data_IF_759858245554
#
_entry.id   IF_759858245554
#
_cell.length_a   1.000
_cell.length_b   1.000
_cell.length_c   1.000
_cell.angle_alpha   90.00
_cell.angle_beta   90.00
_cell.angle_gamma   90.00
#
_symmetry.space_group_name_H-M   'P 1'
#
loop_
_entity.id
_entity.type
_entity.pdbx_description
1 polymer ?
#
# COMPACT_ATOMS: atom_id res chain seq x y z
N UNK A 1 27.31 -8.94 -15.77
CA UNK A 1 26.24 -8.06 -14.70
C UNK A 1 25.15 -8.89 -14.63
N UNK A 2 24.62 -9.57 -13.61
CA UNK A 2 23.42 -9.97 -13.16
C UNK A 2 22.16 -8.55 -13.89
N UNK A 3 21.54 -9.70 -14.47
CA UNK A 3 19.57 -9.29 -15.41
C UNK A 3 19.30 -8.33 -14.16
N UNK A 4 19.06 -7.12 -14.40
CA UNK A 4 17.38 -6.24 -13.44
C UNK A 4 16.56 -7.72 -13.63
N UNK A 5 16.24 -7.35 -12.25
CA UNK A 5 14.86 -8.21 -11.63
C UNK A 5 13.53 -7.72 -12.09
N UNK A 6 12.92 -7.88 -13.29
CA UNK A 6 11.74 -7.02 -13.22
C UNK A 6 10.16 -7.36 -12.68
N UNK A 7 10.68 -8.75 -12.24
CA UNK A 7 9.50 -9.14 -11.43
C UNK A 7 8.73 -8.87 -9.87
N UNK A 8 9.97 -7.69 -9.31
CA UNK A 8 9.98 -7.13 -7.77
C UNK A 8 10.57 -6.40 -7.59
N UNK A 9 10.39 -5.39 -7.03
CA UNK A 9 11.09 -4.47 -6.36
C UNK A 9 10.86 -4.43 -4.66
N UNK A 10 11.98 -3.75 -4.19
CA UNK A 10 11.82 -3.42 -2.37
C UNK A 10 12.22 -1.95 -2.34
N UNK A 11 11.15 -1.49 -1.42
CA UNK A 11 11.16 -0.18 -1.28
C UNK A 11 11.62 0.04 0.24
N UNK A 12 12.52 0.53 0.80
CA UNK A 12 12.66 0.80 1.82
C UNK A 12 12.63 2.14 2.23
N UNK A 13 11.67 2.77 3.75
CA UNK A 13 12.07 3.76 4.33
C UNK A 13 12.10 3.43 5.76
N UNK A 14 12.84 4.67 6.73
CA UNK A 14 12.13 4.92 8.47
C UNK A 14 11.28 5.75 8.33
N UNK A 15 10.21 5.41 10.08
CA UNK A 15 9.38 6.29 10.10
C UNK A 15 10.06 6.67 11.71
N UNK A 16 9.64 7.65 12.29
CA UNK A 16 10.10 7.88 13.99
C UNK A 16 8.90 7.90 14.56
N UNK A 17 8.46 6.20 14.66
CA UNK A 17 7.25 6.15 15.57
C UNK A 17 7.19 4.24 15.79
N UNK A 18 6.58 4.01 16.73
CA UNK A 18 6.53 2.82 17.33
C UNK A 18 5.90 2.07 16.28
N UNK A 19 6.87 0.31 16.02
CA UNK A 19 6.37 -0.35 15.46
C UNK A 19 4.24 -0.42 15.05
N UNK A 20 3.87 -1.17 16.46
CA UNK A 20 2.89 -0.85 16.39
C UNK A 20 1.62 -0.05 16.26
N UNK A 21 2.19 1.99 16.42
CA UNK A 21 1.44 2.54 15.33
C UNK A 21 1.43 2.72 14.05
N UNK A 22 2.60 2.13 13.57
CA UNK A 22 2.95 2.52 12.09
C UNK A 22 2.07 0.43 11.63
N UNK A 23 2.13 -0.14 11.91
CA UNK A 23 1.22 -1.43 11.63
C UNK A 23 -0.03 -1.31 11.73
N UNK A 24 -0.81 -0.24 12.90
CA UNK A 24 -1.99 -0.03 12.10
C UNK A 24 -2.47 0.87 11.28
N UNK A 25 -1.55 2.01 10.71
CA UNK A 25 -1.71 2.59 9.70
C UNK A 25 -1.77 1.99 8.78
N UNK A 26 -1.54 0.42 8.32
CA UNK A 26 -1.12 -0.37 7.32
C UNK A 26 -2.63 -1.20 6.97
N UNK A 27 -2.96 -1.99 8.47
CA UNK A 27 -3.94 -2.41 8.48
C UNK A 27 -5.24 -2.63 9.25
N UNK A 28 -5.85 -0.58 9.49
CA UNK A 28 -6.83 -0.44 10.15
C UNK A 28 -7.61 0.35 8.78
N UNK A 29 -8.65 0.60 8.35
CA UNK A 29 -9.51 1.48 7.21
C UNK A 29 -9.45 3.09 7.84
N UNK A 30 -9.27 3.02 9.13
CA UNK A 30 -8.70 4.50 9.68
C UNK A 30 -7.29 4.95 9.49
N UNK A 31 -6.45 3.99 9.41
CA UNK A 31 -5.15 3.99 9.44
C UNK A 31 -4.71 4.56 7.95
N UNK A 32 -4.94 3.39 6.87
CA UNK A 32 -4.83 3.12 5.62
C UNK A 32 -5.27 4.62 4.52
N UNK A 33 -6.81 5.06 5.13
CA UNK A 33 -7.23 6.26 4.79
C UNK A 33 -6.31 7.53 5.21
N UNK A 34 -5.84 7.60 6.50
CA UNK A 34 -4.69 8.88 6.98
C UNK A 34 -4.03 9.01 5.52
N UNK A 35 -3.49 8.01 5.32
CA UNK A 35 -1.98 8.58 4.14
C UNK A 35 -1.84 7.88 3.15
N UNK A 36 -2.63 6.67 2.48
CA UNK A 36 -2.83 5.97 1.25
C UNK A 36 -4.26 6.33 0.28
N UNK A 37 -4.84 5.99 1.09
CA UNK A 37 -6.46 6.06 0.25
C UNK A 37 -7.45 7.67 0.31
N UNK A 38 -7.81 7.18 -0.60
CA UNK A 38 -9.59 7.90 -0.46
C UNK A 38 -10.48 7.40 0.19
N UNK A 39 -11.04 6.19 0.24
CA UNK A 39 -11.71 4.97 0.55
C UNK A 39 -11.18 3.76 0.69
N UNK A 40 -11.67 3.15 1.64
CA UNK A 40 -11.42 1.66 2.07
C UNK A 40 -12.63 1.14 2.35
N UNK A 41 -12.86 -0.07 1.87
CA UNK A 41 -13.98 -1.34 2.91
C UNK A 41 -12.99 -2.60 2.91
N UNK A 42 -13.77 -3.11 3.76
CA UNK A 42 -12.71 -4.53 4.09
C UNK A 42 -13.84 -5.15 4.48
N UNK A 43 -14.13 -6.19 4.26
CA UNK A 43 -15.44 -7.81 4.85
C UNK A 43 -14.74 -8.89 5.05
N UNK A 44 -15.16 -9.11 5.92
CA UNK A 44 -15.18 -10.11 6.66
C UNK A 44 -16.45 -11.33 6.80
N UNK A 45 -16.45 -12.03 6.00
CA UNK A 45 -18.02 -13.14 5.81
C UNK A 45 -19.13 -12.11 5.78
N UNK A 46 -19.19 -11.59 4.82
CA UNK A 46 -20.00 -10.05 4.22
C UNK A 46 -19.91 -9.23 5.65
N UNK A 47 -19.35 -9.27 6.86
CA UNK A 47 -19.59 -8.15 7.34
C UNK A 47 -18.46 -7.10 7.51
N UNK A 48 -18.91 -5.84 7.99
CA UNK A 48 -17.63 -4.93 7.66
C UNK A 48 -16.95 -4.52 9.05
N UNK A 49 -15.70 -4.76 9.21
CA UNK A 49 -15.03 -4.37 10.00
C UNK A 49 -14.99 -2.89 10.78
N UNK A 50 -15.18 -3.04 11.82
CA UNK A 50 -14.82 -1.37 12.44
C UNK A 50 -13.73 -0.81 12.00
N UNK A 51 -14.19 1.17 11.84
CA UNK A 51 -12.88 1.79 11.44
C UNK A 51 -11.65 1.65 12.41
N UNK A 52 -11.73 1.03 12.72
CA UNK A 52 -10.47 1.02 14.21
C UNK A 52 -9.65 -0.67 13.88
N UNK A 53 -10.78 -1.87 13.81
CA UNK A 53 -10.13 -2.90 13.61
C UNK A 53 -9.27 -3.21 12.96
N UNK A 54 -8.29 -4.01 13.45
CA UNK A 54 -7.40 -4.37 12.18
C UNK A 54 -7.95 -5.62 11.12
N UNK A 55 -7.44 -5.72 10.04
CA UNK A 55 -7.74 -6.42 9.14
C UNK A 55 -6.88 -7.95 9.18
N UNK A 56 -7.71 -8.77 8.62
CA UNK A 56 -7.16 -10.40 9.07
C UNK A 56 -7.47 -11.03 7.47
N UNK A 57 -6.52 -12.15 8.02
CA UNK A 57 -6.52 -12.82 6.53
C UNK A 57 -7.64 -13.33 6.08
N UNK A 58 -7.44 -13.20 4.69
CA UNK A 58 -8.94 -13.38 4.02
C UNK A 58 -9.38 -12.50 3.79
N UNK A 59 -9.31 -11.43 4.57
CA UNK A 59 -10.54 -10.36 4.36
C UNK A 59 -10.24 -9.73 2.68
N UNK A 60 -11.40 -9.57 2.46
CA UNK A 60 -11.52 -8.76 0.83
C UNK A 60 -11.46 -7.04 1.25
N UNK A 61 -10.83 -6.57 0.50
CA UNK A 61 -11.20 -5.12 0.20
C UNK A 61 -11.63 -4.57 -0.99
N UNK A 62 -12.03 -3.32 -0.97
CA UNK A 62 -11.83 -2.23 -1.57
C UNK A 62 -11.61 -1.17 -1.53
N UNK A 63 -10.67 -0.47 -2.45
CA UNK A 63 -9.97 0.66 -2.11
C UNK A 63 -10.37 1.77 -3.48
N UNK A 64 -10.19 2.79 -3.07
CA UNK A 64 -10.07 4.06 -3.96
C UNK A 64 -9.27 5.32 -3.52
N UNK A 65 -8.79 6.03 -4.40
CA UNK A 65 -7.87 7.10 -4.27
C UNK A 65 -8.36 8.43 -4.27
N UNK A 66 -7.72 9.44 -4.30
CA UNK A 66 -7.66 10.70 -5.06
C UNK A 66 -7.46 10.95 -6.13
N UNK A 67 -8.27 12.14 -6.82
CA UNK A 67 -7.79 11.86 -8.25
C UNK A 67 -8.51 11.26 -9.10
N UNK A 68 -9.14 9.89 -8.78
CA UNK A 68 -9.52 8.84 -9.55
C UNK A 68 -11.31 8.98 -9.68
N UNK A 69 -11.94 8.96 -10.23
CA UNK A 69 -13.21 8.60 -10.36
C UNK A 69 -13.48 7.00 -9.85
N UNK A 70 -14.79 7.78 -9.18
CA UNK A 70 -15.35 6.07 -8.29
C UNK A 70 -15.64 5.10 -8.56
N UNK A 71 -15.68 5.21 -10.40
CA UNK A 71 -15.19 3.35 -10.98
C UNK A 71 -14.46 3.16 -11.04
N UNK A 72 -12.80 4.06 -10.78
CA UNK A 72 -11.66 3.17 -10.80
C UNK A 72 -12.02 2.58 -9.51
N UNK A 73 -11.74 1.23 -9.26
CA UNK A 73 -11.48 0.98 -7.43
C UNK A 73 -10.46 -0.59 -8.25
N UNK A 74 -9.81 -0.40 -6.64
CA UNK A 74 -9.26 -1.97 -6.73
C UNK A 74 -9.74 -2.63 -5.83
N UNK A 75 -9.75 -3.73 -6.20
CA UNK A 75 -10.11 -5.51 -5.52
C UNK A 75 -8.94 -6.44 -4.88
N UNK A 76 -8.88 -6.31 -4.00
CA UNK A 76 -8.03 -7.28 -3.70
C UNK A 76 -8.59 -8.15 -2.13
N UNK A 77 -7.46 -9.15 -1.68
CA UNK A 77 -7.84 -10.18 -0.49
C UNK A 77 -6.03 -9.74 0.31
N UNK A 78 -6.34 -9.63 1.81
CA UNK A 78 -5.63 -9.74 2.61
C UNK A 78 -5.06 -10.95 2.94
N UNK A 79 -3.55 -11.11 2.39
CA UNK A 79 -2.93 -13.18 2.38
C UNK A 79 -2.33 -12.92 3.57
N UNK A 80 -2.10 -12.41 4.11
CA UNK A 80 -1.15 -12.30 5.95
C UNK A 80 -1.65 -11.23 6.67
N UNK A 81 -2.00 -11.17 7.53
CA UNK A 81 -1.63 -10.71 8.89
C UNK A 81 -1.41 -10.41 10.07
N UNK A 82 -0.12 -10.75 10.64
CA UNK A 82 0.20 -11.61 11.82
C UNK A 82 -0.21 -10.28 12.77
N UNK A 83 -0.93 -9.50 13.25
CA UNK A 83 -0.90 -8.34 14.11
C UNK A 83 0.11 -7.66 15.00
N UNK A 84 1.41 -7.65 14.29
CA UNK A 84 2.57 -7.10 14.96
C UNK A 84 3.11 -6.01 13.89
N UNK A 85 3.85 -6.73 12.82
CA UNK A 85 4.97 -6.61 12.18
C UNK A 85 4.85 -6.96 10.43
N UNK A 86 3.92 -8.04 9.95
CA UNK A 86 4.09 -8.18 9.14
C UNK A 86 2.27 -8.33 8.07
N UNK A 87 2.31 -8.01 7.31
CA UNK A 87 1.23 -7.40 6.69
C UNK A 87 1.49 -7.64 4.96
N UNK A 88 0.56 -8.63 4.19
CA UNK A 88 0.46 -9.41 2.85
C UNK A 88 -0.79 -8.62 2.22
N UNK A 89 -1.41 -8.69 0.87
CA UNK A 89 -2.52 -8.37 0.62
C UNK A 89 -1.86 -8.61 -1.17
N UNK A 90 -2.94 -9.06 -2.22
CA UNK A 90 -3.17 -9.09 -3.46
C UNK A 90 -3.08 -7.34 -4.19
N UNK A 91 -2.62 -7.28 -5.00
CA UNK A 91 -2.38 -6.30 -5.60
C UNK A 91 -2.61 -5.75 -7.04
N UNK A 92 -3.46 -5.28 -7.43
CA UNK A 92 -3.25 -5.10 -9.02
C UNK A 92 -4.21 -6.26 -10.04
N UNK A 93 -4.30 -6.13 -11.12
CA UNK A 93 -4.87 -7.22 -12.25
C UNK A 93 -3.56 -7.82 -13.01
N UNK A 94 -2.85 -8.67 -12.88
CA UNK A 94 -2.44 -9.33 -13.66
C UNK A 94 -3.10 -10.12 -14.64
N UNK A 95 -2.35 -10.36 -15.91
CA UNK A 95 -3.57 -11.16 -17.03
C UNK A 95 -3.78 -12.74 -16.08
N UNK A 96 -2.70 -13.25 -15.51
CA UNK A 96 -2.13 -14.73 -15.21
C UNK A 96 -3.00 -15.05 -13.41
N UNK A 97 -1.92 -13.74 -12.93
CA UNK A 97 -2.02 -14.07 -11.51
C UNK A 97 -2.32 -12.10 -10.79
N UNK A 98 -2.54 -12.28 -9.80
CA UNK A 98 -2.78 -11.09 -8.88
C UNK A 98 -0.81 -10.66 -8.57
N UNK A 99 -0.82 -9.44 -8.56
CA UNK A 99 0.60 -9.21 -8.17
C UNK A 99 0.11 -9.04 -6.45
N UNK A 100 1.35 -9.29 -5.88
CA UNK A 100 1.70 -9.31 -4.15
C UNK A 100 2.25 -7.92 -3.61
N UNK A 101 1.69 -7.45 -2.56
CA UNK A 101 2.43 -6.62 -1.66
C UNK A 101 2.93 -6.61 -0.28
N UNK A 102 3.78 -7.25 0.06
CA UNK A 102 4.18 -7.43 1.37
C UNK A 102 4.86 -6.06 2.09
N UNK A 103 4.49 -5.86 3.66
CA UNK A 103 4.88 -4.85 4.28
C UNK A 103 5.54 -5.50 5.32
N UNK A 104 6.89 -5.63 6.10
CA UNK A 104 7.48 -5.81 6.87
C UNK A 104 8.52 -4.76 7.77
N UNK A 105 7.98 -4.75 9.08
CA UNK A 105 8.56 -3.23 10.19
C UNK A 105 9.77 -4.34 10.90
N UNK A 106 10.63 -3.11 10.83
CA UNK A 106 11.49 -3.67 11.51
C UNK A 106 12.08 -2.76 12.12
N UNK A 107 13.30 -3.03 13.10
CA UNK A 107 14.03 -1.91 13.51
C UNK A 107 15.58 -1.97 13.02
N UNK A 108 15.91 -0.94 12.76
CA UNK A 108 17.43 -0.95 12.52
C UNK A 108 17.94 0.56 12.74
N UNK A 109 19.11 0.22 13.45
CA UNK A 109 20.11 1.22 14.18
C UNK A 109 18.83 2.18 15.33
N UNK A 110 18.32 1.17 15.72
CA UNK A 110 17.22 2.30 16.33
C UNK A 110 15.92 2.84 15.93
N UNK A 111 15.53 2.85 14.57
CA UNK A 111 14.68 3.73 13.99
C UNK A 111 14.02 2.25 13.61
N UNK A 112 12.43 2.56 13.48
CA UNK A 112 11.54 1.67 12.83
C UNK A 112 11.66 1.78 10.81
N UNK A 113 11.74 0.87 10.54
CA UNK A 113 11.77 0.44 8.83
C UNK A 113 10.74 0.09 8.58
N UNK A 114 9.87 0.32 7.55
CA UNK A 114 9.04 -0.10 6.32
C UNK A 114 10.08 -0.24 5.71
N UNK A 115 9.37 -2.15 5.10
CA UNK A 115 10.27 -2.85 3.83
C UNK A 115 8.60 -3.02 3.02
N UNK A 116 8.47 -2.55 1.87
CA UNK A 116 8.02 -2.59 0.75
C UNK A 116 8.44 -3.88 -0.09
N UNK A 117 8.02 -4.89 -0.74
CA UNK A 117 8.16 -5.10 -1.31
C UNK A 117 6.67 -5.54 -2.39
N UNK A 118 6.84 -5.69 -3.85
CA UNK A 118 5.62 -5.65 -4.58
C UNK A 118 6.51 -6.63 -5.60
N UNK A 119 5.70 -7.92 -5.80
CA UNK A 119 6.22 -8.76 -6.37
C UNK A 119 5.49 -10.09 -7.32
N UNK A 120 5.79 -10.45 -8.19
CA UNK A 120 4.91 -11.62 -9.06
C UNK A 120 4.33 -10.24 -10.19
N UNK A 121 5.38 -9.58 -10.94
CA UNK A 121 4.89 -8.53 -12.09
C UNK A 121 5.44 -9.38 -13.02
N UNK A 122 4.39 -9.75 -14.22
CA UNK A 122 4.57 -10.39 -15.32
C UNK A 122 5.94 -9.52 -16.50
N UNK A 123 6.35 -10.16 -16.71
CA UNK A 123 7.47 -9.93 -17.42
C UNK A 123 7.16 -9.24 -19.20
N UNK A 124 6.06 -8.85 -19.51
CA UNK A 124 5.25 -8.11 -20.69
C UNK A 124 6.18 -7.39 -20.46
N UNK A 125 6.34 -5.60 -21.49
CA UNK A 125 6.98 -4.57 -21.83
C UNK A 125 5.71 -3.57 -21.03
N UNK A 126 4.09 -4.09 -21.08
CA UNK A 126 3.12 -3.40 -20.31
C UNK A 126 3.41 -3.28 -18.56
N UNK A 127 3.29 -4.73 -18.29
CA UNK A 127 3.77 -4.84 -16.74
C UNK A 127 5.04 -4.52 -16.37
N UNK A 128 6.24 -4.23 -17.34
CA UNK A 128 7.35 -3.24 -16.17
C UNK A 128 7.06 -2.16 -16.17
N UNK A 129 6.37 -1.39 -17.63
CA UNK A 129 6.08 0.18 -17.74
C UNK A 129 5.24 0.52 -16.24
N UNK A 130 4.16 -0.69 -16.50
CA UNK A 130 2.88 0.39 -15.61
C UNK A 130 3.03 -0.23 -14.28
N UNK A 131 3.64 -1.55 -13.92
CA UNK A 131 3.32 -2.41 -12.75
C UNK A 131 4.54 -2.64 -11.91
N UNK A 132 5.83 -2.40 -12.51
CA UNK A 132 7.36 -2.19 -11.92
C UNK A 132 7.16 -0.42 -11.90
N UNK A 133 7.66 0.02 -12.83
CA UNK A 133 8.38 1.39 -12.86
C UNK A 133 7.19 2.16 -12.02
N UNK A 134 5.51 2.29 -12.66
CA UNK A 134 4.74 2.92 -12.41
C UNK A 134 4.42 2.51 -10.61
N UNK A 135 4.19 1.65 -10.67
CA UNK A 135 3.84 1.39 -9.00
C UNK A 135 5.06 1.62 -7.99
N UNK A 136 6.33 1.51 -8.48
CA UNK A 136 7.59 1.85 -7.60
C UNK A 136 7.43 3.46 -7.61
N UNK A 137 7.26 4.21 -8.04
CA UNK A 137 6.71 5.48 -8.19
C UNK A 137 5.56 5.78 -7.48
N UNK A 138 4.30 5.28 -7.55
CA UNK A 138 3.40 5.21 -6.70
C UNK A 138 3.84 5.40 -5.08
N UNK A 139 4.00 4.06 -4.93
CA UNK A 139 4.77 3.69 -3.64
C UNK A 139 5.62 4.41 -2.81
N UNK A 140 6.74 4.79 -3.81
CA UNK A 140 7.53 5.95 -2.86
C UNK A 140 6.86 7.03 -2.89
N UNK A 141 5.91 7.60 -3.35
CA UNK A 141 5.22 8.99 -3.51
C UNK A 141 4.39 8.65 -1.58
N UNK A 142 3.58 7.62 -1.49
CA UNK A 142 3.00 6.99 -0.82
C UNK A 142 3.59 7.02 0.76
N UNK A 143 4.64 5.92 0.43
CA UNK A 143 5.65 5.74 1.31
C UNK A 143 5.95 7.04 1.91
N UNK A 144 6.52 8.08 1.15
CA UNK A 144 6.92 9.36 1.73
C UNK A 144 5.71 10.40 2.33
N UNK A 145 4.85 10.06 1.98
CA UNK A 145 3.47 10.66 2.71
C UNK A 145 2.92 9.70 3.79
N UNK A 146 3.25 8.69 4.27
CA UNK A 146 3.14 8.05 5.41
C UNK A 146 3.99 8.51 6.16
N UNK A 147 5.40 8.67 5.77
CA UNK A 147 6.15 9.33 7.24
C UNK A 147 6.19 10.93 7.32
N UNK A 148 5.64 11.73 6.50
CA UNK A 148 5.11 12.76 6.44
C UNK A 148 3.59 13.13 7.80
N UNK A 149 3.04 12.15 7.56
CA UNK A 149 1.79 11.62 8.68
C UNK A 149 2.30 11.01 9.45
N UNK A 150 2.27 10.68 9.88
CA UNK A 150 3.04 9.50 11.15
C UNK A 150 4.24 10.38 12.25
N UNK A 151 4.95 11.10 11.46
CA UNK A 151 5.79 11.86 11.91
C UNK A 151 5.30 13.65 12.20
N UNK A 152 4.27 13.65 12.08
CA UNK A 152 3.34 15.09 12.38
C UNK A 152 3.01 15.93 11.48
N UNK A 153 3.65 15.79 10.21
CA UNK A 153 4.01 16.20 9.19
C UNK A 153 2.27 17.02 8.29
N UNK A 154 2.06 17.24 7.09
CA UNK A 154 0.95 17.14 6.22
C UNK A 154 1.03 16.16 4.95
N UNK A 155 -0.60 16.49 4.68
CA UNK A 155 -0.88 15.30 3.67
C UNK A 155 -0.44 15.64 2.45
N UNK A 156 0.70 14.79 2.03
CA UNK A 156 1.00 15.64 0.63
C UNK A 156 0.26 15.13 -0.52
N UNK A 157 -1.19 14.53 -0.14
CA UNK A 157 -1.99 13.77 -1.31
C UNK A 157 -2.50 14.97 -1.72
N UNK A 158 -2.63 15.44 -3.59
CA UNK A 158 -3.79 15.82 -3.97
C UNK A 158 -5.27 15.91 -4.01
N UNK A 159 -5.96 16.26 -2.88
CA UNK A 159 -7.47 16.27 -3.45
C UNK A 159 -8.45 17.44 -3.79
N UNK A 160 -7.16 18.15 -4.84
CA UNK A 160 -8.36 18.92 -5.90
C UNK A 160 -8.70 18.11 -7.01
N UNK A 161 -9.70 18.13 -7.15
CA UNK A 161 -10.08 17.32 -8.25
C UNK A 161 -10.28 17.98 -9.74
N UNK A 162 -10.13 18.94 -9.00
CA UNK A 162 -10.02 19.73 -10.63
C UNK A 162 -8.16 19.81 -11.31
N UNK A 163 -7.46 19.52 -10.58
CA UNK A 163 -6.17 19.27 -10.86
C UNK A 163 -6.11 17.46 -11.56
N UNK A 164 -5.47 17.05 -12.87
CA UNK A 164 -5.53 15.99 -13.73
C UNK A 164 -3.68 15.60 -13.52
N UNK A 165 -3.57 15.00 -13.70
CA UNK A 165 -2.43 13.77 -13.38
C UNK A 165 -1.33 14.18 -12.79
N UNK A 166 -1.83 14.68 -11.43
CA UNK A 166 -0.97 14.75 -10.43
C UNK A 166 -0.34 13.43 -9.66
N UNK A 167 1.12 13.43 -9.40
CA UNK A 167 1.26 12.37 -9.11
C UNK A 167 1.40 11.64 -7.89
N UNK A 168 0.21 12.12 -6.89
CA UNK A 168 -0.56 12.22 -6.22
C UNK A 168 -1.61 11.77 -6.42
N UNK A 169 -2.00 11.49 -7.28
CA UNK A 169 -3.33 11.51 -7.16
C UNK A 169 -3.69 9.88 -7.94
#
# INVERSE_FOLDING_TARGET
MADYDWTRFTLRINVDVAPEALYKAWVTRKGIESWFLRLSEYSRNDVLPGADDPVQQGDRYKWQWFGYPDSVMEHGEVLHANGKDFFEFTFGGGTVSPMHVNIALGLDEGETIVELTQFNIELDDRSKSIFHVGCMQGWTFYLANLKSIMEGGIDLRNKNEKLKRMMNS
#
